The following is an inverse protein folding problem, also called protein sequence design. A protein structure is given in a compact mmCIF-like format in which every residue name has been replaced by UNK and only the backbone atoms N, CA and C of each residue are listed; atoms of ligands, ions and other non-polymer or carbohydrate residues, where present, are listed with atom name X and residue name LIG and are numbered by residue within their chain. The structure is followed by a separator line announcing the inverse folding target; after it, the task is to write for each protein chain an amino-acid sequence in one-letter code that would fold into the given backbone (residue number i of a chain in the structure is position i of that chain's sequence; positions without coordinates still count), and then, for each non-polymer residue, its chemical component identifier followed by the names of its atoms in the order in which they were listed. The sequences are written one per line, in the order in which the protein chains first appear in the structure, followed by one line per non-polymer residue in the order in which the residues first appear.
data_IF_312202309772
#
_entry.id   IF_312202309772
#
_cell.length_a   1.000
_cell.length_b   1.000
_cell.length_c   1.000
_cell.angle_alpha   90.00
_cell.angle_beta   90.00
_cell.angle_gamma   90.00
#
_symmetry.space_group_name_H-M   'P 1'
#
loop_
_entity.id
_entity.type
_entity.pdbx_description
1 polymer ?
#
# COMPACT_ATOMS: atom_id res chain seq x y z
N UNK A 1 6.72 -1.66 18.23
CA UNK A 1 6.80 -0.61 17.05
C UNK A 1 5.71 -0.56 16.30
N UNK A 2 4.85 0.93 16.04
CA UNK A 2 3.64 0.82 15.18
C UNK A 2 4.20 0.46 13.85
N UNK A 3 3.30 0.03 13.17
CA UNK A 3 3.39 0.59 11.98
C UNK A 3 3.69 1.48 11.09
N UNK A 4 4.54 1.18 10.15
CA UNK A 4 4.81 2.24 9.17
C UNK A 4 3.20 2.48 8.10
N UNK A 5 2.64 3.96 8.27
CA UNK A 5 1.63 4.70 7.39
C UNK A 5 1.85 5.31 6.05
N UNK A 6 1.64 4.78 4.91
CA UNK A 6 1.73 4.71 3.99
C UNK A 6 0.43 4.92 3.04
N UNK A 7 0.53 6.17 2.03
CA UNK A 7 -0.10 6.19 0.93
C UNK A 7 0.41 5.81 -0.20
N UNK A 8 -0.57 5.82 -1.21
CA UNK A 8 -0.29 5.99 -2.94
C UNK A 8 -0.93 6.71 -3.57
N UNK A 9 0.17 7.14 -4.44
CA UNK A 9 -0.07 8.75 -5.46
C UNK A 9 0.06 8.17 -6.83
N UNK A 10 -1.27 7.55 -7.40
CA UNK A 10 -0.88 7.21 -9.09
C UNK A 10 -1.70 5.25 -8.43
N UNK A 11 -2.28 5.05 -8.39
CA UNK A 11 -3.19 4.15 -8.41
C UNK A 11 -3.35 2.92 -9.60
N UNK A 12 -2.58 3.38 -10.99
CA UNK A 12 -2.57 3.11 -12.21
C UNK A 12 -2.29 1.47 -11.74
N UNK A 13 -0.96 1.04 -13.18
CA UNK A 13 -0.45 -0.37 -12.95
C UNK A 13 -0.12 -0.47 -11.94
N UNK A 14 1.32 0.02 -11.66
CA UNK A 14 2.22 -0.65 -10.06
C UNK A 14 1.40 -0.06 -9.21
N UNK A 15 0.75 0.86 -8.47
CA UNK A 15 -0.15 0.96 -7.39
C UNK A 15 -1.12 0.24 -7.14
N UNK A 16 -1.58 -0.66 -7.90
CA UNK A 16 -2.42 -1.91 -8.12
C UNK A 16 -1.36 -3.50 -7.96
N UNK A 17 -0.47 -3.54 -8.08
CA UNK A 17 0.42 -4.24 -8.19
C UNK A 17 0.81 -4.40 -6.72
N UNK A 18 1.42 -3.02 -6.07
CA UNK A 18 1.99 -3.03 -4.85
C UNK A 18 0.68 -3.63 -3.71
N UNK A 19 -0.13 -2.70 -4.35
CA UNK A 19 -1.42 -3.58 -2.98
C UNK A 19 -1.23 -5.33 -2.97
N UNK A 20 -1.56 -5.60 -4.32
CA UNK A 20 -1.97 -7.22 -4.34
C UNK A 20 -0.47 -7.83 -3.31
N UNK A 21 0.87 -7.49 -3.65
CA UNK A 21 2.16 -7.75 -2.38
C UNK A 21 1.83 -7.50 -1.38
N UNK A 22 1.12 -6.23 -1.08
CA UNK A 22 0.64 -5.82 0.68
C UNK A 22 -0.29 -7.07 0.85
N UNK A 23 -1.41 -7.15 0.32
CA UNK A 23 -2.40 -7.77 0.71
C UNK A 23 -1.21 -9.99 1.11
N UNK A 24 -0.50 -10.26 0.73
CA UNK A 24 0.49 -11.56 0.67
C UNK A 24 0.96 -11.00 2.18
N UNK A 25 1.29 -10.07 2.62
CA UNK A 25 2.42 -9.68 3.60
C UNK A 25 1.20 -8.23 4.32
N UNK A 26 0.68 -8.34 5.47
CA UNK A 26 -0.25 -7.74 5.50
C UNK A 26 0.48 -6.97 7.30
N UNK A 27 0.95 -7.36 7.04
CA UNK A 27 2.44 -6.52 8.75
C UNK A 27 3.18 -5.87 7.86
N UNK A 28 3.71 -5.74 6.84
CA UNK A 28 4.44 -4.58 6.29
C UNK A 28 4.35 -3.36 6.99
N UNK A 29 2.78 -3.16 6.29
CA UNK A 29 2.62 -1.21 6.72
C UNK A 29 1.14 -1.36 6.57
N UNK A 30 0.98 -0.22 7.48
CA UNK A 30 -0.57 0.14 6.72
C UNK A 30 -1.01 1.76 5.69
N UNK A 31 -1.99 0.60 4.93
CA UNK A 31 -1.81 1.69 3.62
C UNK A 31 -3.12 2.32 4.22
N UNK A 32 -2.87 3.74 4.21
CA UNK A 32 -4.21 4.67 4.92
C UNK A 32 -4.41 5.74 3.63
N UNK A 33 -4.24 5.58 2.69
CA UNK A 33 -4.63 6.90 1.59
C UNK A 33 -3.93 6.17 0.03
N UNK A 34 -4.98 6.53 -1.15
CA UNK A 34 -4.65 6.04 -2.11
C UNK A 34 -5.54 7.50 -2.77
N UNK A 35 -4.32 7.99 -3.49
CA UNK A 35 -4.51 8.98 -4.83
C UNK A 35 -4.46 8.81 -6.05
N UNK A 36 -5.64 8.43 -6.81
CA UNK A 36 -5.32 8.54 -8.56
C UNK A 36 -5.65 9.64 -9.72
#
# INVERSE_FOLDING_TARGET
MAKARIGINGFGRIGRGFVRCLAAQKDAFDLVLIND
#
